data_IF_256102330981
#
_entry.id   IF_256102330981
#
_cell.length_a   1.000
_cell.length_b   1.000
_cell.length_c   1.000
_cell.angle_alpha   90.00
_cell.angle_beta   90.00
_cell.angle_gamma   90.00
#
_symmetry.space_group_name_H-M   'P 1'
#
loop_
_entity.id
_entity.type
_entity.pdbx_description
1 polymer ?
#
# COMPACT_ATOMS: atom_id res chain seq x y z
N UNK A 1 0.06 -3.84 26.34
CA UNK A 1 0.27 -4.02 24.83
C UNK A 1 -0.43 -4.95 24.28
N UNK A 2 -1.02 -5.66 23.81
CA UNK A 2 -1.89 -6.82 23.49
C UNK A 2 -1.21 -6.57 21.55
N UNK A 3 -0.55 -7.98 21.58
CA UNK A 3 -0.20 -8.05 20.00
C UNK A 3 -1.08 -7.84 19.07
N UNK A 4 -1.37 -6.81 18.36
CA UNK A 4 -2.32 -6.22 16.84
C UNK A 4 -1.83 -8.17 16.46
N UNK A 5 -3.39 -8.51 16.08
CA UNK A 5 -3.22 -9.69 15.69
C UNK A 5 -2.78 -9.71 13.96
N UNK A 6 -1.44 -9.77 13.96
CA UNK A 6 -1.41 -9.80 12.25
C UNK A 6 -1.64 -11.22 11.42
N UNK A 7 -2.74 -10.91 11.06
CA UNK A 7 -3.36 -12.09 10.40
C UNK A 7 -2.71 -11.99 8.49
N UNK A 8 -2.13 -13.41 8.38
CA UNK A 8 -1.69 -13.45 6.91
C UNK A 8 -1.85 -14.38 6.41
N UNK A 9 -2.76 -14.27 5.30
CA UNK A 9 -3.12 -15.36 4.26
C UNK A 9 -2.53 -15.68 2.70
N UNK A 10 -1.91 -16.86 2.24
CA UNK A 10 -1.41 -16.67 0.90
C UNK A 10 -1.86 -17.61 0.46
N UNK A 11 -2.44 -17.49 -1.05
CA UNK A 11 -3.07 -18.15 -2.01
C UNK A 11 -2.49 -18.21 -3.19
N UNK A 12 -2.08 -19.06 -3.95
CA UNK A 12 -1.79 -19.96 -5.24
C UNK A 12 -3.16 -19.77 -6.14
N UNK A 13 -3.69 -18.59 -6.67
CA UNK A 13 -4.84 -18.30 -7.57
C UNK A 13 -4.66 -19.48 -8.71
N UNK A 14 -3.07 -19.76 -9.20
CA UNK A 14 -2.90 -20.34 -10.39
C UNK A 14 -1.36 -20.66 -10.27
N UNK A 15 -0.85 -21.11 -11.43
CA UNK A 15 0.66 -21.31 -11.35
C UNK A 15 1.29 -20.21 -11.43
N UNK A 16 0.84 -18.86 -11.51
CA UNK A 16 1.64 -17.86 -11.94
C UNK A 16 1.37 -16.48 -11.03
N UNK A 17 -0.61 -16.86 -10.69
CA UNK A 17 -1.16 -15.89 -9.64
C UNK A 17 -0.96 -16.26 -8.44
N UNK A 18 -0.69 -15.38 -7.63
CA UNK A 18 -0.24 -15.44 -5.99
C UNK A 18 -1.60 -14.22 -5.40
N UNK A 19 -1.94 -14.35 -3.77
CA UNK A 19 -2.36 -13.72 -3.41
C UNK A 19 -1.70 -13.59 -2.17
N UNK A 20 -1.49 -12.48 -1.62
CA UNK A 20 -1.40 -12.62 -0.52
C UNK A 20 -2.22 -11.08 0.44
N UNK A 21 -3.04 -11.79 1.49
CA UNK A 21 -4.07 -10.76 2.14
C UNK A 21 -3.05 -10.75 3.88
N UNK A 22 -3.45 -9.42 4.22
CA UNK A 22 -3.16 -8.96 5.70
C UNK A 22 -4.11 -7.81 6.87
N UNK A 23 -4.25 -8.08 7.26
CA UNK A 23 -5.08 -7.29 8.13
C UNK A 23 -4.84 -7.00 9.40
N UNK A 24 -4.76 -5.45 10.15
CA UNK A 24 -4.08 -5.08 11.22
C UNK A 24 -5.40 -3.71 11.74
N UNK A 25 -5.82 -4.35 12.78
CA UNK A 25 -6.54 -3.63 13.60
C UNK A 25 -5.78 -2.09 14.14
N UNK A 26 -6.32 -1.02 14.18
CA UNK A 26 -6.02 -0.06 14.62
C UNK A 26 -7.03 0.87 15.36
N UNK A 27 -6.68 1.63 16.57
CA UNK A 27 -7.80 2.21 17.42
C UNK A 27 -7.84 3.45 17.35
N UNK A 28 -8.05 3.53 15.94
CA UNK A 28 -8.35 4.69 14.87
C UNK A 28 -9.80 4.86 14.41
N UNK A 29 -9.84 6.25 14.44
CA UNK A 29 -11.45 5.79 13.05
C UNK A 29 -11.05 5.54 11.84
N UNK A 30 -11.26 5.18 10.98
CA UNK A 30 -11.39 5.02 9.57
C UNK A 30 -11.03 6.00 9.14
N UNK A 31 -11.50 7.24 8.57
CA UNK A 31 -11.27 8.74 8.11
C UNK A 31 -10.03 9.08 8.43
N UNK A 32 -9.47 9.01 10.29
CA UNK A 32 -7.85 9.30 10.31
C UNK A 32 -6.87 8.23 9.39
N UNK A 33 -7.83 7.11 9.54
CA UNK A 33 -6.90 6.24 9.27
C UNK A 33 -6.45 6.08 7.63
N UNK A 34 -7.67 6.32 6.79
CA UNK A 34 -7.60 6.62 5.36
C UNK A 34 -6.68 7.71 4.91
N UNK A 35 -6.79 9.09 5.76
CA UNK A 35 -5.92 9.76 5.49
C UNK A 35 -4.45 9.88 5.52
N UNK A 36 -4.20 9.24 6.44
CA UNK A 36 -2.75 8.75 6.08
C UNK A 36 -2.62 7.96 4.89
N UNK A 37 -2.76 7.61 4.39
CA UNK A 37 -2.90 6.83 3.04
C UNK A 37 -3.30 7.83 1.74
N UNK A 38 -3.99 8.73 1.94
CA UNK A 38 -3.95 9.80 1.02
C UNK A 38 -3.13 11.04 0.82
N UNK A 39 -1.85 10.69 1.98
CA UNK A 39 -0.60 11.69 1.34
C UNK A 39 0.56 10.55 0.87
N UNK A 40 1.03 10.12 -0.15
CA UNK A 40 1.93 9.43 -0.71
C UNK A 40 3.31 9.75 0.37
N UNK A 41 3.49 10.77 0.86
CA UNK A 41 5.25 11.15 1.85
C UNK A 41 4.93 10.50 3.30
N UNK A 42 3.99 9.91 3.86
CA UNK A 42 3.22 8.85 4.82
C UNK A 42 4.36 7.66 4.40
N UNK A 43 3.95 7.43 3.22
CA UNK A 43 4.58 5.76 2.56
C UNK A 43 6.01 5.82 3.17
N UNK A 44 7.23 6.63 3.66
CA UNK A 44 8.33 6.72 4.49
C UNK A 44 7.98 5.88 5.48
N UNK A 45 7.49 6.66 6.17
CA UNK A 45 6.98 6.29 7.45
C UNK A 45 6.65 4.69 8.09
N UNK A 46 6.09 4.30 7.36
CA UNK A 46 5.68 2.76 7.19
C UNK A 46 6.47 2.05 6.00
N UNK A 47 7.48 2.34 5.64
CA UNK A 47 8.15 1.57 4.87
C UNK A 47 9.67 1.09 5.95
N UNK A 48 10.10 0.06 6.28
CA UNK A 48 11.26 -0.47 6.29
C UNK A 48 12.25 0.48 5.76
N UNK A 49 13.47 1.13 6.76
CA UNK A 49 14.82 1.59 6.45
C UNK A 49 15.18 1.21 5.43
N UNK A 50 15.68 -0.54 5.62
CA UNK A 50 16.10 -1.50 4.51
C UNK A 50 15.61 -0.92 3.60
N UNK A 51 14.61 -0.68 2.73
CA UNK A 51 13.72 -0.72 1.23
C UNK A 51 14.50 0.57 0.81
N UNK A 52 14.86 1.37 1.57
CA UNK A 52 15.42 2.57 0.77
C UNK A 52 14.38 3.17 -0.07
N UNK A 53 13.30 3.41 0.32
CA UNK A 53 12.05 4.18 -0.44
C UNK A 53 12.56 5.76 -0.55
N UNK A 54 12.18 5.90 -1.94
CA UNK A 54 12.70 7.19 -2.31
C UNK A 54 11.31 7.78 -3.34
N UNK A 55 10.75 9.09 -3.38
CA UNK A 55 9.87 9.29 -3.92
C UNK A 55 10.71 9.82 -5.52
N UNK A 56 10.68 10.02 -6.45
CA UNK A 56 11.27 10.40 -7.57
C UNK A 56 10.52 11.81 -8.00
N UNK A 57 9.60 12.08 -7.59
CA UNK A 57 8.29 13.31 -7.68
C UNK A 57 8.07 13.59 -6.56
N UNK A 58 8.72 14.35 -5.32
CA UNK A 58 8.00 14.48 -4.39
C UNK A 58 6.83 15.94 -3.82
N UNK A 59 6.69 16.32 -5.51
CA UNK A 59 6.06 17.28 -5.43
C UNK A 59 4.56 16.80 -5.77
N UNK A 60 4.63 15.78 -5.63
CA UNK A 60 3.05 15.01 -5.86
C UNK A 60 2.70 14.53 -4.57
N UNK A 61 1.72 14.75 -4.08
CA UNK A 61 0.79 14.74 -2.76
C UNK A 61 -0.43 14.15 -2.90
N UNK A 62 -0.81 14.35 -4.20
CA UNK A 62 -2.29 13.73 -4.07
C UNK A 62 -2.66 12.31 -4.49
N UNK A 63 -3.23 12.00 -3.79
CA UNK A 63 -4.07 10.22 -4.40
C UNK A 63 -5.34 10.48 -4.77
N UNK A 64 -5.39 10.28 -5.98
CA UNK A 64 -6.81 10.37 -6.79
C UNK A 64 -6.46 8.87 -8.20
N UNK A 65 -8.06 8.26 -8.39
CA UNK A 65 -7.89 7.55 -9.50
C UNK A 65 -7.60 8.36 -10.72
N UNK A 66 -6.47 7.03 -10.91
CA UNK A 66 -5.69 7.72 -12.48
C UNK A 66 -4.02 8.30 -12.16
N UNK A 67 -3.99 8.73 -10.79
CA UNK A 67 -2.73 9.13 -10.44
C UNK A 67 -1.55 8.34 -10.18
N UNK A 68 -0.42 8.62 -10.32
CA UNK A 68 0.63 8.12 -11.11
C UNK A 68 1.66 8.79 -9.96
N UNK A 69 2.54 7.32 -9.18
CA UNK A 69 3.43 7.40 -8.50
C UNK A 69 4.91 6.89 -9.06
N UNK A 70 6.02 7.54 -9.27
CA UNK A 70 7.45 7.09 -9.31
C UNK A 70 8.46 6.70 -8.21
N UNK A 71 8.56 5.80 -8.00
CA UNK A 71 9.35 5.63 -6.41
C UNK A 71 10.90 4.64 -6.68
N UNK A 72 11.87 4.73 -6.15
CA UNK A 72 12.80 3.63 -6.26
C UNK A 72 12.48 2.90 -4.76
N UNK A 73 12.77 1.52 -4.87
CA UNK A 73 13.27 0.69 -3.33
C UNK A 73 14.22 -0.12 -3.38
N UNK A 74 14.71 -0.20 -2.47
CA UNK A 74 16.23 -1.10 -2.52
C UNK A 74 15.95 -2.51 -1.96
N UNK A 75 16.01 -3.86 -3.00
CA UNK A 75 15.97 -5.21 -2.23
C UNK A 75 16.83 -6.05 -2.39
N UNK A 76 17.50 -6.66 -0.81
CA UNK A 76 19.01 -6.86 -0.93
C UNK A 76 19.56 -5.88 -1.12
N UNK A 77 20.03 -4.54 -0.87
CA UNK A 77 20.70 -4.15 -1.77
C UNK A 77 20.91 -3.35 -3.02
N UNK A 78 19.81 -4.15 -4.08
CA UNK A 78 19.95 -4.32 -5.24
C UNK A 78 18.41 -2.78 -5.98
N UNK A 79 18.61 -1.95 -6.40
CA UNK A 79 17.80 -0.74 -6.99
C UNK A 79 16.81 -1.22 -7.84
N UNK A 80 15.40 -1.11 -7.11
CA UNK A 80 14.80 -1.26 -8.22
C UNK A 80 13.83 -0.02 -8.08
N UNK A 81 13.31 0.79 -9.28
CA UNK A 81 12.11 1.57 -9.97
C UNK A 81 11.23 0.96 -10.06
N UNK A 82 10.09 1.55 -9.48
CA UNK A 82 8.92 1.05 -9.75
C UNK A 82 7.86 2.38 -10.29
N UNK A 83 7.08 2.04 -11.48
CA UNK A 83 5.90 2.93 -10.98
C UNK A 83 4.73 2.18 -11.30
N UNK A 84 4.12 3.08 -10.52
CA UNK A 84 2.49 2.29 -9.93
C UNK A 84 1.22 3.41 -10.69
N UNK A 85 0.02 2.99 -10.77
CA UNK A 85 -1.26 4.07 -10.87
C UNK A 85 -2.39 3.86 -9.95
N UNK A 86 -3.06 4.43 -8.89
CA UNK A 86 -4.46 4.46 -8.27
C UNK A 86 -5.28 3.95 -10.18
N UNK A 87 -6.40 2.43 -10.03
CA UNK A 87 -6.86 2.00 -10.54
C UNK A 87 -8.24 2.73 -10.05
N UNK A 88 -8.73 2.35 -8.43
CA UNK A 88 -9.73 2.42 -8.05
C UNK A 88 -9.83 3.56 -6.84
N UNK A 89 -10.79 4.51 -7.01
CA UNK A 89 -10.38 5.39 -5.68
C UNK A 89 -11.70 5.57 -4.92
N UNK A 90 -12.10 4.94 -3.64
CA UNK A 90 -13.14 5.51 -3.11
C UNK A 90 -13.04 5.64 -1.75
N UNK A 91 -12.61 7.05 -1.38
CA UNK A 91 -12.18 7.22 -0.37
C UNK A 91 -14.00 7.07 1.15
N UNK A 92 -13.68 6.92 1.85
CA UNK A 92 -12.68 6.24 3.31
C UNK A 92 -12.36 4.88 3.04
N UNK A 93 -13.25 3.82 1.91
CA UNK A 93 -13.27 2.79 2.25
C UNK A 93 -12.27 2.03 1.13
N UNK A 94 -11.75 2.56 0.27
CA UNK A 94 -10.41 1.65 -0.87
C UNK A 94 -10.02 2.04 -1.75
N UNK A 95 -9.16 1.74 -1.98
CA UNK A 95 -8.17 2.04 -2.88
C UNK A 95 -7.08 0.88 -3.41
N UNK A 96 -7.13 1.18 -4.79
CA UNK A 96 -6.63 0.12 -5.78
C UNK A 96 -5.36 0.56 -6.65
N UNK A 97 -3.80 0.16 -5.82
CA UNK A 97 -2.50 0.28 -6.88
C UNK A 97 -1.79 -0.92 -7.57
N UNK A 98 -2.25 -0.49 -8.82
CA UNK A 98 -1.29 -1.16 -9.91
C UNK A 98 0.14 -1.03 -10.72
N UNK A 99 1.07 -2.35 -10.73
CA UNK A 99 2.36 -1.64 -11.21
C UNK A 99 2.00 -1.46 -12.37
N UNK A 100 2.48 -0.11 -13.12
CA UNK A 100 2.54 0.00 -14.37
C UNK A 100 4.35 -0.35 -14.99
N UNK A 101 5.12 0.01 -14.31
CA UNK A 101 6.20 -0.94 -14.51
C UNK A 101 7.37 -0.97 -13.69
N UNK A 102 7.71 -2.15 -13.35
CA UNK A 102 8.32 -2.58 -11.89
C UNK A 102 8.91 -4.19 -11.77
N UNK A 103 9.36 -4.40 -10.47
CA UNK A 103 10.20 -5.70 -10.75
C UNK A 103 9.20 -6.82 -10.85
N UNK A 104 7.75 -7.30 -10.86
CA UNK A 104 6.94 -8.25 -10.87
C UNK A 104 6.58 -8.23 -12.38
N UNK A 105 5.57 -9.11 -12.60
CA UNK A 105 5.52 -9.31 -14.33
C UNK A 105 3.77 -8.28 -14.26
N UNK A 106 3.07 -8.59 -12.62
CA UNK A 106 1.87 -7.95 -12.62
C UNK A 106 2.07 -7.61 -10.94
N UNK A 107 1.42 -6.62 -10.83
CA UNK A 107 1.52 -6.39 -9.42
C UNK A 107 0.18 -5.47 -9.23
N UNK A 108 -0.92 -5.76 -8.53
CA UNK A 108 -2.11 -5.27 -8.26
C UNK A 108 -2.45 -5.25 -6.82
N UNK A 109 -2.11 -4.14 -5.76
CA UNK A 109 -2.85 -4.40 -4.44
C UNK A 109 -4.21 -3.65 -3.61
N UNK A 110 -4.94 -4.00 -3.28
CA UNK A 110 -6.00 -3.32 -2.84
C UNK A 110 -5.60 -2.99 -1.20
N UNK A 111 -6.14 -1.73 -0.57
CA UNK A 111 -6.31 -1.33 0.45
C UNK A 111 -7.88 -1.44 0.77
N UNK A 112 -8.09 -1.73 2.09
CA UNK A 112 -9.72 -1.93 2.22
C UNK A 112 -9.30 -1.38 4.18
N UNK A 113 -10.36 -0.40 4.10
CA UNK A 113 -10.45 0.36 5.59
C UNK A 113 -11.85 -0.40 5.98
N UNK A 114 -11.77 -0.94 7.11
CA UNK A 114 -13.32 -1.02 7.63
C UNK A 114 -13.61 -0.88 8.69
N UNK A 115 -14.81 -0.21 8.94
CA UNK A 115 -15.59 0.39 10.68
C UNK A 115 -15.74 -0.62 11.09
N UNK A 116 -14.87 -0.40 12.35
CA UNK A 116 -14.63 -1.99 13.44
C UNK A 116 -15.62 -0.99 14.83
N UNK A 117 -15.79 -1.91 15.79
CA UNK A 117 -16.22 -1.46 17.06
C UNK A 117 -14.98 -0.72 17.61
N UNK A 118 -14.28 0.01 18.17
CA UNK A 118 -12.95 0.81 18.65
C UNK A 118 -12.11 1.20 18.09
N UNK A 119 -12.31 0.59 16.57
CA UNK A 119 -11.23 1.02 15.49
C UNK A 119 -11.21 1.11 13.85
N UNK A 120 -10.37 1.03 13.30
CA UNK A 120 -10.45 0.51 12.18
C UNK A 120 -9.66 -1.11 11.75
N UNK A 121 -10.12 -1.93 10.76
CA UNK A 121 -9.28 -2.71 10.38
C UNK A 121 -8.79 -2.75 8.65
#
# INVERSE_FOLDING_TARGET
>A
MHPQAFAVQFRSLDLLTHQLGTSLFLPVDREKAFSFFEDPRNLFEITPDWLDFRMLDPGRSEVYEGAEFDYTIKWLGIPFRWKSRIIHYHPPVTFTDMQVAGPYRSWEHLHVFEETDGGTL
#
